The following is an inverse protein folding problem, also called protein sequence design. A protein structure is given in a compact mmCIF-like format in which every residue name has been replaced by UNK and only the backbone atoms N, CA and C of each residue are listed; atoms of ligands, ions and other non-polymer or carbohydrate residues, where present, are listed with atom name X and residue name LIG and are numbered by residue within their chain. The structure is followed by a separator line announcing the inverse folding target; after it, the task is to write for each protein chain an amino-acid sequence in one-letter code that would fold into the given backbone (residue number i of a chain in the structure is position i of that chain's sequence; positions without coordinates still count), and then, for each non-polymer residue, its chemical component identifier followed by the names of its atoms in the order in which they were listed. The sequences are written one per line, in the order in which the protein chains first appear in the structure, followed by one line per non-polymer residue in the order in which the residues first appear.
data_IF_954575164564
#
_entry.id   IF_954575164564
#
_cell.length_a   1.000
_cell.length_b   1.000
_cell.length_c   1.000
_cell.angle_alpha   90.00
_cell.angle_beta   90.00
_cell.angle_gamma   90.00
#
_symmetry.space_group_name_H-M   'P 1'
#
loop_
_entity.id
_entity.type
_entity.pdbx_description
1 polymer ?
#
# COMPACT_ATOMS: atom_id res chain seq x y z
N UNK A 1 -10.46 21.37 4.65
CA UNK A 1 -9.76 21.02 4.98
C UNK A 1 -10.12 19.47 5.69
N UNK A 2 -9.66 17.89 5.58
CA UNK A 2 -10.71 17.30 6.21
C UNK A 2 -9.31 15.68 6.48
N UNK A 3 -9.68 15.03 7.54
CA UNK A 3 -8.68 13.77 7.67
C UNK A 3 -9.47 12.30 7.27
N UNK A 4 -10.66 12.80 6.46
CA UNK A 4 -11.75 11.30 6.66
C UNK A 4 -10.78 10.44 5.04
N UNK A 5 -10.19 10.83 4.51
CA UNK A 5 -9.27 10.11 3.43
C UNK A 5 -8.38 9.67 4.07
N UNK A 6 -7.54 9.97 5.13
CA UNK A 6 -6.29 9.20 5.82
C UNK A 6 -6.84 8.32 7.03
N UNK A 7 -8.07 8.54 7.44
CA UNK A 7 -8.80 7.87 8.56
C UNK A 7 -9.19 6.45 7.64
N UNK A 8 -9.90 6.96 6.53
CA UNK A 8 -10.34 5.76 5.32
C UNK A 8 -9.16 4.80 5.50
N UNK A 9 -8.23 5.30 4.56
CA UNK A 9 -6.75 4.71 4.51
C UNK A 9 -6.21 3.80 5.70
N UNK A 10 -6.31 4.62 6.94
CA UNK A 10 -5.76 3.65 7.94
C UNK A 10 -6.97 2.61 8.51
N UNK A 11 -8.25 2.77 8.21
CA UNK A 11 -8.77 1.49 8.71
C UNK A 11 -8.56 0.50 7.48
N UNK A 12 -8.72 1.23 6.12
CA UNK A 12 -7.99 0.43 4.83
C UNK A 12 -6.87 -0.96 5.54
N UNK A 13 -5.73 -0.02 5.99
CA UNK A 13 -4.72 -0.65 5.75
C UNK A 13 -4.83 -1.72 7.40
N UNK A 14 -5.60 -0.67 8.45
CA UNK A 14 -6.00 -2.03 9.37
C UNK A 14 -6.57 -3.16 9.09
N UNK A 15 -7.48 -3.35 8.62
CA UNK A 15 -8.00 -4.45 7.65
C UNK A 15 -7.38 -5.27 6.89
N UNK A 16 -6.26 -5.11 6.06
CA UNK A 16 -5.66 -5.73 5.57
C UNK A 16 -4.11 -6.48 6.32
N UNK A 17 -4.00 -5.28 7.67
CA UNK A 17 -3.63 -5.70 8.83
C UNK A 17 -3.77 -6.93 9.44
N UNK A 18 -5.34 -6.85 9.58
CA UNK A 18 -6.29 -8.03 10.49
C UNK A 18 -5.98 -9.30 9.67
N UNK A 19 -6.23 -9.44 8.52
CA UNK A 19 -5.97 -10.40 7.42
C UNK A 19 -5.06 -11.00 7.04
N UNK A 20 -3.44 -9.97 7.34
CA UNK A 20 -2.53 -10.36 7.62
C UNK A 20 -2.08 -11.16 8.58
N UNK A 21 -2.64 -10.50 9.95
CA UNK A 21 -2.39 -11.14 11.32
C UNK A 21 -2.97 -12.80 11.37
N UNK A 22 -4.41 -12.51 10.57
CA UNK A 22 -5.16 -14.12 11.23
C UNK A 22 -4.14 -15.16 10.33
N UNK A 23 -4.27 -15.10 8.75
CA UNK A 23 -3.36 -16.02 8.15
C UNK A 23 -1.69 -16.03 8.08
N UNK A 24 -1.00 -15.23 9.02
CA UNK A 24 0.31 -15.10 8.84
C UNK A 24 0.69 -15.23 7.16
N UNK A 25 0.57 -14.36 6.70
CA UNK A 25 1.03 -14.32 5.73
C UNK A 25 2.00 -13.33 4.71
N UNK A 26 2.48 -12.66 5.43
CA UNK A 26 3.56 -11.50 4.83
C UNK A 26 4.17 -10.92 6.81
N UNK A 27 3.80 -9.85 7.18
CA UNK A 27 4.62 -9.31 8.06
C UNK A 27 4.41 -9.67 9.15
N UNK A 28 3.05 -10.57 9.52
CA UNK A 28 3.22 -11.40 10.98
C UNK A 28 3.32 -12.82 10.94
N UNK A 29 4.84 -13.14 9.73
CA UNK A 29 5.42 -14.27 9.25
C UNK A 29 6.80 -13.88 9.25
N UNK A 30 7.10 -13.09 8.95
CA UNK A 30 8.45 -12.52 8.51
C UNK A 30 8.78 -11.19 8.35
N UNK A 31 8.98 -10.73 9.43
CA UNK A 31 8.38 -8.93 9.44
C UNK A 31 9.68 -8.06 8.69
N UNK A 32 11.24 -8.56 8.81
CA UNK A 32 12.25 -7.78 7.95
C UNK A 32 11.61 -8.16 7.09
N UNK A 33 11.35 -9.18 6.15
CA UNK A 33 11.25 -9.01 4.96
C UNK A 33 10.18 -8.41 4.23
N UNK A 34 8.99 -8.68 4.89
CA UNK A 34 7.63 -8.31 4.47
C UNK A 34 8.30 -6.36 4.83
N UNK A 35 9.08 -5.83 5.62
CA UNK A 35 8.93 -4.52 5.48
C UNK A 35 10.20 -4.03 4.49
N UNK A 36 11.27 -4.73 4.03
CA UNK A 36 12.19 -4.58 3.03
C UNK A 36 11.18 -4.79 1.97
N UNK A 37 10.60 -5.60 1.58
CA UNK A 37 9.29 -5.56 0.60
C UNK A 37 8.40 -4.27 0.50
N UNK A 38 7.84 -4.33 1.43
CA UNK A 38 6.97 -3.22 0.87
C UNK A 38 7.84 -1.61 1.18
N UNK A 39 9.20 -1.81 1.91
CA UNK A 39 10.03 -0.04 1.49
C UNK A 39 10.45 -0.29 0.16
N UNK A 40 10.69 -1.48 -0.44
CA UNK A 40 11.32 -1.23 -1.63
C UNK A 40 10.38 -0.81 -2.82
N UNK A 41 9.06 -1.25 -2.88
CA UNK A 41 8.02 -1.48 -3.39
C UNK A 41 7.77 0.08 -3.50
N UNK A 42 7.50 0.25 -2.53
CA UNK A 42 6.91 1.96 -2.24
C UNK A 42 8.22 2.91 -2.39
N UNK A 43 9.59 2.65 -2.56
CA UNK A 43 10.56 3.36 -3.04
C UNK A 43 10.16 3.92 -4.68
N UNK A 44 10.02 2.20 -5.16
CA UNK A 44 9.77 2.08 -6.83
C UNK A 44 8.79 2.81 -7.42
N UNK A 45 7.53 3.53 -6.76
CA UNK A 45 6.42 3.43 -6.79
C UNK A 45 6.66 5.01 -6.85
N UNK A 46 6.91 5.50 -5.69
CA UNK A 46 7.17 6.79 -5.30
C UNK A 46 8.36 7.45 -6.73
N UNK A 47 9.66 6.86 -7.00
CA UNK A 47 10.35 7.46 -7.94
C UNK A 47 9.29 7.46 -9.07
N UNK A 48 8.19 6.63 -9.66
CA UNK A 48 7.52 6.70 -10.72
C UNK A 48 6.99 7.88 -10.61
N UNK A 49 5.58 8.06 -9.40
CA UNK A 49 4.88 8.90 -8.76
C UNK A 49 6.06 10.44 -9.23
N UNK A 50 6.99 10.63 -8.23
CA UNK A 50 7.73 11.88 -8.94
C UNK A 50 8.29 12.53 -10.21
N UNK A 51 8.61 10.87 -10.92
CA UNK A 51 8.53 11.17 -12.35
C UNK A 51 7.19 12.03 -13.56
N UNK A 52 6.36 11.22 -12.73
CA UNK A 52 5.18 11.61 -13.56
C UNK A 52 4.55 12.77 -13.19
N UNK A 53 4.85 13.40 -11.87
CA UNK A 53 4.86 15.03 -11.49
C UNK A 53 5.73 16.08 -12.18
N UNK A 54 7.34 15.16 -12.81
CA UNK A 54 7.92 16.44 -12.92
C UNK A 54 7.82 16.69 -14.81
N UNK A 55 7.06 15.57 -15.08
CA UNK A 55 6.71 15.43 -16.53
C UNK A 55 5.72 16.31 -16.55
N UNK A 56 4.49 16.41 -15.26
CA UNK A 56 3.01 17.55 -15.36
C UNK A 56 2.05 16.48 -15.93
N UNK A 57 2.27 14.82 -16.06
CA UNK A 57 1.43 13.77 -15.67
C UNK A 57 0.48 13.79 -14.53
N UNK A 58 1.00 14.02 -13.58
CA UNK A 58 0.69 13.90 -12.53
C UNK A 58 0.12 15.29 -11.56
N UNK A 59 -1.00 16.03 -11.70
CA UNK A 59 -1.48 16.89 -10.81
C UNK A 59 -2.61 16.93 -9.79
N UNK A 60 -2.64 17.45 -8.66
CA UNK A 60 -3.39 17.59 -7.59
C UNK A 60 -4.79 17.41 -7.78
N UNK A 61 -5.20 15.99 -7.67
CA UNK A 61 -7.27 16.11 -7.42
C UNK A 61 -7.59 17.02 -6.15
N UNK A 62 -8.87 17.72 -6.65
CA UNK A 62 -8.94 18.60 -5.50
C UNK A 62 -10.19 17.73 -4.87
N UNK A 63 -9.65 16.80 -3.70
CA UNK A 63 -10.75 16.46 -3.12
C UNK A 63 -11.12 16.92 -2.09
N UNK A 64 -12.45 17.41 -1.40
CA UNK A 64 -13.26 17.95 -0.06
C UNK A 64 -12.50 16.86 1.40
N UNK A 65 -11.94 16.01 0.79
CA UNK A 65 -11.65 14.57 1.63
C UNK A 65 -10.36 14.78 2.73
N UNK A 66 -9.49 15.41 1.40
CA UNK A 66 -7.70 15.67 2.05
C UNK A 66 -7.88 16.56 3.05
N UNK A 67 -6.30 16.15 3.85
CA UNK A 67 -5.75 17.45 4.44
C UNK A 67 -5.61 18.79 3.78
N UNK A 68 -4.98 18.78 2.48
CA UNK A 68 -4.82 19.84 2.07
C UNK A 68 -2.98 19.86 2.33
N UNK A 69 -2.61 19.20 2.93
CA UNK A 69 -0.83 19.22 3.36
C UNK A 69 -0.14 18.29 2.21
N UNK A 70 0.28 19.41 1.50
CA UNK A 70 1.76 18.87 0.39
C UNK A 70 2.96 18.73 1.31
N UNK A 71 3.77 17.31 0.65
CA UNK A 71 5.03 17.38 1.63
C UNK A 71 5.91 17.59 0.22
N UNK A 72 5.54 17.34 -0.86
CA UNK A 72 6.52 18.22 -2.32
C UNK A 72 5.13 19.32 -2.89
N UNK A 73 5.68 20.05 -4.23
CA UNK A 73 4.11 20.35 -5.24
C UNK A 73 3.78 18.80 -5.54
N UNK A 74 2.22 19.42 -5.66
CA UNK A 74 1.97 18.27 -6.55
C UNK A 74 1.64 16.84 -5.70
N UNK A 75 2.48 16.79 -4.59
CA UNK A 75 3.11 15.46 -3.59
C UNK A 75 2.41 15.75 -2.28
N UNK A 76 0.60 15.12 -1.79
CA UNK A 76 0.22 15.24 -0.65
C UNK A 76 0.44 14.27 0.37
N UNK A 77 0.31 14.70 1.51
CA UNK A 77 0.99 13.61 2.49
C UNK A 77 -0.29 11.90 2.68
N UNK A 78 -1.25 12.11 1.49
CA UNK A 78 -1.81 11.00 1.63
C UNK A 78 -1.14 10.47 0.85
N UNK A 79 -0.71 10.52 -0.70
CA UNK A 79 -0.26 10.09 -1.50
C UNK A 79 1.01 8.52 -0.66
N UNK A 80 1.84 9.58 0.16
CA UNK A 80 2.93 8.53 0.65
C UNK A 80 2.01 7.41 1.90
N UNK A 81 1.10 7.78 1.85
CA UNK A 81 0.19 6.98 2.96
C UNK A 81 -0.18 5.68 1.59
N UNK A 82 -1.00 6.09 0.71
CA UNK A 82 -1.73 5.39 -0.12
C UNK A 82 -0.74 4.55 -0.83
N UNK A 83 0.80 5.03 -1.38
CA UNK A 83 1.80 4.35 -1.60
C UNK A 83 2.11 3.43 -0.46
N UNK A 84 2.37 3.71 0.24
CA UNK A 84 2.78 2.40 1.82
C UNK A 84 1.90 1.35 1.73
N UNK A 85 0.62 1.56 1.57
CA UNK A 85 -0.72 0.75 1.70
C UNK A 85 -1.13 -0.20 0.53
N UNK A 86 -0.62 0.62 -0.56
CA UNK A 86 -0.56 -0.39 -1.57
C UNK A 86 0.60 -1.30 -1.88
N UNK A 87 1.60 -0.91 -1.46
CA UNK A 87 3.10 -2.06 -1.63
C UNK A 87 2.36 -2.94 -0.59
N UNK A 88 2.15 -2.97 0.31
CA UNK A 88 1.39 -3.48 1.59
C UNK A 88 0.32 -4.51 1.11
N UNK A 89 -0.68 -3.98 0.69
CA UNK A 89 -1.77 -4.68 -0.06
C UNK A 89 -1.55 -5.79 -0.98
N UNK A 90 -0.90 -4.92 -1.70
CA UNK A 90 -0.07 -6.20 -2.54
C UNK A 90 0.64 -7.47 -2.45
N UNK A 91 1.42 -6.71 -1.60
CA UNK A 91 2.14 -8.31 -0.75
C UNK A 91 1.21 -9.35 -0.29
N UNK A 92 0.18 -8.83 0.85
CA UNK A 92 -0.74 -9.53 1.36
C UNK A 92 -1.27 -10.67 0.17
N UNK A 93 -1.70 -9.63 -0.60
CA UNK A 93 -2.44 -10.16 -1.62
C UNK A 93 -2.27 -11.24 -2.59
N UNK A 94 -0.66 -11.08 -2.73
CA UNK A 94 -0.14 -11.94 -3.35
C UNK A 94 0.45 -13.05 -2.45
N UNK A 95 0.45 -13.66 -1.52
CA UNK A 95 1.08 -14.21 -0.27
C UNK A 95 -0.09 -14.98 -0.17
N UNK A 96 -1.61 -14.13 0.05
CA UNK A 96 -2.88 -14.93 -0.07
C UNK A 96 -2.85 -15.59 -0.95
N UNK A 97 -2.59 -15.49 -2.33
CA UNK A 97 -2.73 -15.98 -3.81
C UNK A 97 -2.22 -17.10 -3.60
N UNK A 98 -0.91 -17.11 -3.82
CA UNK A 98 0.23 -18.40 -3.44
C UNK A 98 0.04 -19.12 -2.60
N UNK A 99 -0.42 -18.88 -1.25
CA UNK A 99 -1.12 -19.98 -0.57
C UNK A 99 -2.47 -20.95 -0.53
N UNK A 100 -3.21 -20.28 -1.18
CA UNK A 100 -4.33 -20.61 -2.52
C UNK A 100 -4.08 -21.34 -3.31
N UNK A 101 -2.85 -21.25 -3.76
CA UNK A 101 -2.55 -22.17 -5.35
C UNK A 101 -1.98 -23.54 -4.69
N UNK A 102 -0.82 -23.20 -3.85
CA UNK A 102 -0.44 -24.06 -3.06
C UNK A 102 -1.55 -25.06 -2.51
N UNK A 103 -2.31 -25.02 -1.46
CA UNK A 103 -3.97 -25.94 -0.85
C UNK A 103 -4.70 -26.60 -2.32
N UNK A 104 -4.57 -26.04 -3.50
CA UNK A 104 -4.95 -26.70 -4.36
C UNK A 104 -4.03 -27.91 -5.14
N UNK A 105 -3.02 -27.44 -5.72
CA UNK A 105 -1.76 -28.38 -6.02
C UNK A 105 -1.50 -29.37 -5.04
N UNK A 106 -1.59 -29.37 -3.38
CA UNK A 106 -1.18 -30.29 -2.88
C UNK A 106 -3.02 -30.84 -2.57
N UNK A 107 -4.24 -31.15 -3.33
CA UNK A 107 -5.48 -31.55 -3.21
C UNK A 107 -5.73 -32.24 -4.03
N UNK A 108 -4.24 -32.13 -4.98
CA UNK A 108 -4.90 -33.26 -6.12
C UNK A 108 -3.97 -34.18 -6.74
N UNK A 109 -2.99 -34.49 -5.79
CA UNK A 109 -2.01 -35.81 -5.49
C UNK A 109 -2.77 -36.28 -4.36
#
# INVERSE_FOLDING_TARGET
MSLAYLVGLLLATLGVGAIDARWRLALFREPLRAIGAVGGTAAVLLIIDLAGIATGNFRLGASPWMTGVEVLPHLPIEELGFIVFLAYVSLVALAGAERILDRRAGAAV
#
